data_IF_711624826482
#
_entry.id   IF_711624826482
#
_cell.length_a   1.000
_cell.length_b   1.000
_cell.length_c   1.000
_cell.angle_alpha   90.00
_cell.angle_beta   90.00
_cell.angle_gamma   90.00
#
_symmetry.space_group_name_H-M   'P 1'
#
loop_
_entity.id
_entity.type
_entity.pdbx_description
1 polymer ?
#
# COMPACT_ATOMS: atom_id res chain seq x y z
N UNK A 1 -38.28 -41.46 0.89
CA UNK A 1 -36.93 -40.84 1.44
C UNK A 1 -35.82 -41.33 1.14
N UNK A 2 -35.45 -42.43 1.75
CA UNK A 2 -34.15 -42.78 1.83
C UNK A 2 -33.34 -42.73 0.14
N UNK A 3 -33.96 -43.08 -1.05
CA UNK A 3 -33.39 -43.29 -2.14
C UNK A 3 -33.03 -42.16 -3.16
N UNK A 4 -33.49 -40.79 -2.67
CA UNK A 4 -33.43 -39.48 -3.48
C UNK A 4 -32.46 -39.02 -2.93
N UNK A 5 -32.30 -39.80 -1.54
CA UNK A 5 -31.10 -38.94 -0.62
C UNK A 5 -29.56 -39.86 -1.78
N UNK A 6 -29.65 -40.95 -1.62
CA UNK A 6 -28.44 -41.66 -2.56
C UNK A 6 -28.14 -40.93 -3.67
N UNK A 7 -29.25 -40.77 -4.21
CA UNK A 7 -28.85 -40.12 -6.03
C UNK A 7 -27.87 -39.14 -6.14
N UNK A 8 -28.59 -38.05 -4.67
CA UNK A 8 -27.87 -36.92 -4.51
C UNK A 8 -26.40 -36.65 -4.37
N UNK A 9 -26.26 -37.60 -3.40
CA UNK A 9 -24.80 -37.70 -3.45
C UNK A 9 -24.28 -38.58 -4.28
N UNK A 10 -24.49 -38.94 -5.18
CA UNK A 10 -23.78 -39.76 -6.30
C UNK A 10 -23.58 -38.89 -7.14
N UNK A 11 -24.51 -37.59 -7.28
CA UNK A 11 -24.63 -36.85 -8.67
C UNK A 11 -23.22 -35.82 -8.18
N UNK A 12 -23.27 -35.35 -7.13
CA UNK A 12 -22.16 -34.24 -6.45
C UNK A 12 -20.56 -35.04 -6.47
N UNK A 13 -20.09 -36.14 -6.31
CA UNK A 13 -19.00 -37.14 -6.21
C UNK A 13 -18.59 -36.64 -7.49
N UNK A 14 -19.52 -36.95 -9.03
CA UNK A 14 -19.56 -37.03 -10.21
C UNK A 14 -18.90 -35.60 -10.96
N UNK A 15 -18.86 -34.63 -10.34
CA UNK A 15 -18.57 -33.49 -10.54
C UNK A 15 -17.17 -33.22 -10.20
N UNK A 16 -16.66 -33.55 -9.44
CA UNK A 16 -15.23 -33.30 -8.73
C UNK A 16 -14.01 -34.07 -9.51
N UNK A 17 -14.37 -34.88 -10.82
CA UNK A 17 -13.59 -36.08 -11.41
C UNK A 17 -12.67 -34.83 -12.78
N UNK A 18 -12.98 -34.07 -13.19
CA UNK A 18 -12.58 -33.32 -14.56
C UNK A 18 -11.64 -32.02 -13.80
N UNK A 19 -10.63 -31.92 -13.69
CA UNK A 19 -9.18 -31.46 -14.39
C UNK A 19 -7.70 -32.47 -13.02
N UNK A 20 -7.63 -33.70 -14.08
CA UNK A 20 -6.29 -34.25 -13.96
C UNK A 20 -6.17 -34.46 -15.61
N UNK A 21 -5.52 -33.44 -16.34
CA UNK A 21 -4.90 -33.53 -18.02
C UNK A 21 -3.29 -33.35 -17.01
N UNK A 22 -2.36 -34.19 -17.02
CA UNK A 22 -1.52 -33.97 -17.20
C UNK A 22 -0.81 -33.88 -18.72
N UNK A 23 -0.05 -32.89 -18.54
CA UNK A 23 0.66 -33.31 -20.46
C UNK A 23 2.15 -32.36 -19.69
N UNK A 24 2.70 -33.50 -19.76
CA UNK A 24 4.40 -33.28 -19.73
C UNK A 24 4.57 -33.14 -21.23
N UNK A 25 5.30 -31.85 -21.66
CA UNK A 25 5.89 -31.64 -22.29
C UNK A 25 7.50 -31.09 -21.71
N UNK A 26 8.94 -32.48 -21.50
CA UNK A 26 9.84 -31.48 -21.59
C UNK A 26 10.65 -31.61 -22.83
N UNK A 27 11.12 -30.44 -23.58
CA UNK A 27 11.65 -30.54 -24.77
C UNK A 27 13.25 -29.90 -23.98
N UNK A 28 14.43 -31.22 -24.34
CA UNK A 28 15.62 -30.78 -23.83
C UNK A 28 16.22 -30.26 -25.27
N UNK A 29 16.84 -29.53 -25.12
CA UNK A 29 17.47 -28.45 -26.02
C UNK A 29 18.69 -27.22 -25.42
N UNK A 30 20.12 -28.12 -25.00
CA UNK A 30 20.66 -27.41 -24.65
C UNK A 30 21.35 -26.79 -25.61
N UNK A 31 21.78 -25.25 -26.01
CA UNK A 31 23.00 -24.54 -26.54
C UNK A 31 23.74 -24.59 -25.67
N UNK A 32 25.32 -25.42 -26.25
CA UNK A 32 26.14 -25.14 -25.76
C UNK A 32 27.02 -23.81 -25.84
N UNK A 33 27.62 -23.42 -25.27
CA UNK A 33 28.91 -22.36 -25.32
C UNK A 33 28.77 -21.56 -25.93
N UNK A 34 28.88 -19.82 -25.37
CA UNK A 34 29.81 -18.75 -25.71
C UNK A 34 29.50 -17.92 -24.94
N UNK A 35 30.00 -18.45 -23.82
CA UNK A 35 30.38 -16.65 -22.58
C UNK A 35 31.14 -15.74 -23.61
N UNK A 36 30.97 -14.42 -23.57
CA UNK A 36 31.91 -13.39 -24.13
C UNK A 36 32.60 -13.36 -22.82
N UNK A 37 33.55 -13.11 -23.05
CA UNK A 37 35.03 -12.92 -21.64
C UNK A 37 34.38 -11.63 -21.07
N UNK A 38 33.85 -11.22 -19.64
CA UNK A 38 33.62 -10.14 -18.81
C UNK A 38 34.47 -9.28 -19.54
N UNK A 39 34.16 -7.90 -20.40
CA UNK A 39 34.72 -6.43 -20.12
C UNK A 39 35.05 -5.94 -19.07
N UNK A 40 35.90 -6.02 -17.80
CA UNK A 40 35.99 -5.17 -16.95
C UNK A 40 35.24 -3.62 -17.53
N UNK A 41 33.87 -3.69 -16.42
CA UNK A 41 33.27 -2.05 -16.22
C UNK A 41 34.81 -1.15 -15.61
N UNK A 42 35.59 -0.89 -16.00
CA UNK A 42 35.95 0.32 -15.47
C UNK A 42 35.21 0.73 -14.79
N UNK A 43 35.25 0.68 -13.37
CA UNK A 43 34.25 1.86 -12.34
C UNK A 43 35.33 2.78 -12.50
N UNK A 44 35.03 4.20 -13.32
CA UNK A 44 35.89 5.52 -12.70
C UNK A 44 34.94 6.03 -11.34
N UNK A 45 36.01 5.13 -9.95
CA UNK A 45 35.57 5.73 -9.40
C UNK A 45 35.92 7.29 -9.17
N UNK A 46 34.45 8.14 -9.55
CA UNK A 46 34.18 9.56 -9.24
C UNK A 46 34.80 9.71 -7.39
N UNK A 47 35.55 10.57 -7.30
CA UNK A 47 36.40 10.75 -6.19
C UNK A 47 35.10 11.44 -5.79
N UNK A 48 34.93 11.42 -4.44
CA UNK A 48 34.20 11.48 -3.07
C UNK A 48 34.28 13.08 -3.04
N UNK A 49 33.33 13.83 -3.26
CA UNK A 49 33.44 15.60 -2.89
C UNK A 49 34.25 15.27 -1.52
N UNK A 50 35.55 15.76 -1.62
CA UNK A 50 36.43 16.08 -0.35
C UNK A 50 36.03 17.63 0.70
N UNK A 51 35.20 16.79 1.32
CA UNK A 51 34.66 18.16 2.14
C UNK A 51 35.31 18.65 2.97
N UNK A 52 35.75 19.79 2.70
CA UNK A 52 37.12 21.22 3.01
C UNK A 52 37.60 20.75 4.28
N UNK A 53 38.64 20.39 4.92
CA UNK A 53 39.02 19.91 6.04
C UNK A 53 39.00 21.68 6.84
N UNK A 54 38.30 21.53 8.40
CA UNK A 54 38.14 22.45 8.92
C UNK A 54 39.10 23.50 9.45
N UNK A 55 39.72 24.80 8.73
CA UNK A 55 40.70 25.06 8.68
C UNK A 55 40.21 26.05 9.57
N UNK A 56 41.46 26.06 11.41
CA UNK A 56 41.27 27.00 12.46
C UNK A 56 41.12 28.63 12.08
N UNK A 57 39.63 28.71 12.90
CA UNK A 57 39.59 30.27 13.62
C UNK A 57 40.81 31.05 13.70
N UNK A 58 40.59 32.43 12.74
CA UNK A 58 40.84 33.84 13.66
C UNK A 58 39.66 34.64 13.76
N UNK A 59 39.14 35.18 15.10
CA UNK A 59 39.06 36.20 15.61
C UNK A 59 37.93 36.95 15.43
N UNK A 60 36.99 37.45 16.53
CA UNK A 60 36.22 38.69 16.62
C UNK A 60 34.61 37.88 15.73
N UNK A 61 33.66 37.32 16.66
CA UNK A 61 32.40 37.23 16.66
C UNK A 61 31.97 38.14 18.02
N UNK A 62 31.62 39.64 18.00
CA UNK A 62 31.04 40.29 18.54
C UNK A 62 30.04 39.74 18.75
N UNK A 63 29.13 39.60 19.92
CA UNK A 63 27.82 39.12 20.06
C UNK A 63 27.07 39.98 20.14
N UNK A 64 26.67 40.24 18.85
CA UNK A 64 25.66 40.95 18.93
C UNK A 64 23.86 40.44 19.71
N UNK A 65 24.30 40.61 21.02
CA UNK A 65 23.07 40.66 21.31
C UNK A 65 21.74 41.67 20.95
N UNK A 66 20.72 40.41 20.87
CA UNK A 66 19.58 41.49 20.28
C UNK A 66 19.01 42.58 21.82
N UNK A 67 19.11 43.70 21.17
CA UNK A 67 18.91 44.57 22.30
C UNK A 67 17.44 45.25 21.25
N UNK A 68 16.14 44.82 21.38
CA UNK A 68 15.01 45.55 21.34
C UNK A 68 13.88 44.72 21.66
N UNK A 69 13.60 44.76 22.68
CA UNK A 69 12.25 44.51 23.37
C UNK A 69 10.86 44.78 22.65
N UNK A 70 10.58 44.12 21.41
CA UNK A 70 9.72 44.49 20.37
C UNK A 70 8.11 44.46 20.53
N UNK A 71 7.49 45.31 20.87
CA UNK A 71 5.93 45.58 21.41
C UNK A 71 5.04 44.56 20.58
N UNK A 72 4.29 43.66 21.15
CA UNK A 72 3.08 42.93 20.73
C UNK A 72 3.11 42.04 19.32
N UNK A 73 3.53 41.01 19.53
CA UNK A 73 2.77 39.89 18.26
C UNK A 73 2.08 40.44 18.55
N UNK A 74 0.86 40.77 17.18
CA UNK A 74 -1.22 40.28 16.57
C UNK A 74 -1.35 39.47 17.61
N UNK A 75 -2.53 39.76 18.30
CA UNK A 75 -3.29 38.11 18.79
C UNK A 75 -3.70 37.47 17.50
N UNK A 76 -3.04 35.97 17.13
CA UNK A 76 -3.43 35.44 16.29
C UNK A 76 -4.85 35.08 16.19
N UNK A 77 -5.54 34.91 15.18
CA UNK A 77 -6.66 34.92 14.82
C UNK A 77 -7.41 33.93 16.00
N UNK A 78 -8.77 34.40 16.55
CA UNK A 78 -9.10 33.83 17.57
C UNK A 78 -9.73 32.62 16.99
N UNK A 79 -9.40 31.19 17.61
CA UNK A 79 -9.65 30.30 16.97
C UNK A 79 -11.35 29.78 17.30
N UNK A 80 -12.36 30.36 16.74
CA UNK A 80 -13.76 29.90 16.46
C UNK A 80 -13.87 28.82 15.74
N UNK A 81 -13.39 27.72 16.59
CA UNK A 81 -13.17 25.89 17.16
C UNK A 81 -14.42 25.60 16.54
N UNK A 82 -14.79 26.05 15.41
CA UNK A 82 -15.58 24.81 14.63
C UNK A 82 -14.62 23.70 14.15
N UNK A 83 -14.26 23.15 15.25
CA UNK A 83 -13.07 22.00 15.28
C UNK A 83 -14.06 20.62 14.55
N UNK A 84 -13.90 20.72 13.51
CA UNK A 84 -14.35 19.50 12.83
C UNK A 84 -12.84 18.68 12.62
N UNK A 85 -12.00 19.22 13.61
CA UNK A 85 -10.66 18.27 13.31
C UNK A 85 -11.33 16.70 13.75
N UNK A 86 -10.78 15.87 12.60
CA UNK A 86 -10.66 14.24 12.83
C UNK A 86 -10.29 13.58 14.21
N UNK A 87 -10.99 13.94 15.46
CA UNK A 87 -10.55 12.70 16.35
C UNK A 87 -9.56 12.23 16.31
N UNK A 88 -8.39 12.99 17.10
CA UNK A 88 -6.64 12.06 16.97
C UNK A 88 -7.70 10.70 17.75
N UNK A 89 -6.90 9.06 16.73
CA UNK A 89 -7.78 8.01 16.74
C UNK A 89 -7.48 7.42 18.15
N UNK A 90 -9.26 7.16 18.44
CA UNK A 90 -8.58 6.25 19.67
C UNK A 90 -7.87 4.96 19.71
N UNK A 91 -6.98 5.04 20.87
CA UNK A 91 -6.34 3.35 21.47
C UNK A 91 -7.25 2.62 20.89
N UNK A 92 -6.77 1.02 20.00
CA UNK A 92 -7.15 0.35 19.20
C UNK A 92 -8.41 0.78 17.97
N UNK A 93 -7.05 1.55 17.20
CA UNK A 93 -7.71 1.73 15.44
C UNK A 93 -6.28 1.05 14.68
N UNK A 94 -6.78 0.73 13.66
CA UNK A 94 -5.61 0.07 12.85
C UNK A 94 -5.81 0.27 11.65
N UNK A 95 -5.04 0.66 10.38
CA UNK A 95 -4.83 0.65 9.29
C UNK A 95 -5.67 -0.67 8.60
N UNK A 96 -6.44 -0.90 7.16
CA UNK A 96 -6.44 -2.01 6.48
C UNK A 96 -6.45 -1.04 4.90
N UNK A 97 -5.84 -2.07 4.14
CA UNK A 97 -5.66 -1.72 2.94
C UNK A 97 -6.48 -2.49 1.95
N UNK A 98 -6.70 -2.01 0.87
CA UNK A 98 -7.23 -3.22 -0.60
C UNK A 98 -6.81 -2.15 -1.60
N UNK A 99 -6.30 -3.39 -2.92
CA UNK A 99 -5.86 -2.46 -4.51
C UNK A 99 -6.88 -1.86 -5.21
N UNK A 100 -6.76 -1.23 -5.95
CA UNK A 100 -7.90 -0.19 -6.48
C UNK A 100 -8.42 -1.77 -7.99
N UNK A 101 -7.71 -2.03 -8.23
CA UNK A 101 -7.88 -3.44 -9.03
C UNK A 101 -7.26 -4.64 -9.75
N UNK A 102 -7.51 -5.21 -10.49
CA UNK A 102 -5.53 -5.84 -10.79
C UNK A 102 -5.22 -5.15 -12.50
N UNK A 103 -3.96 -5.35 -12.14
CA UNK A 103 -3.17 -4.71 -13.81
C UNK A 103 -3.95 -6.07 -15.05
N UNK A 104 -4.13 -4.81 -16.08
CA UNK A 104 -4.77 -5.17 -16.69
C UNK A 104 -6.57 -4.86 -17.01
N UNK A 105 -6.70 -4.52 -15.86
CA UNK A 105 -8.47 -4.12 -16.19
C UNK A 105 -8.26 -2.49 -16.62
N UNK A 106 -9.64 -2.30 -17.10
CA UNK A 106 -9.67 -0.99 -17.02
C UNK A 106 -10.10 -0.58 -15.74
N UNK A 107 -10.27 1.13 -15.53
CA UNK A 107 -10.59 1.78 -14.62
C UNK A 107 -11.59 1.48 -14.43
N UNK A 108 -12.88 1.34 -15.62
CA UNK A 108 -14.41 1.15 -15.02
C UNK A 108 -14.67 -0.21 -14.78
N UNK A 109 -13.88 -1.13 -14.82
CA UNK A 109 -14.15 -2.73 -13.94
C UNK A 109 -13.37 -2.56 -12.76
N UNK A 110 -13.13 -1.46 -11.94
CA UNK A 110 -12.80 -0.98 -10.61
C UNK A 110 -14.13 -1.23 -9.82
N UNK A 111 -14.11 -2.15 -8.42
CA UNK A 111 -14.88 -2.21 -7.42
C UNK A 111 -15.32 -0.88 -7.06
N UNK A 112 -14.41 0.27 -6.80
CA UNK A 112 -14.74 1.67 -6.30
C UNK A 112 -13.72 2.41 -7.71
N UNK A 113 -14.28 3.51 -7.60
CA UNK A 113 -14.24 4.89 -8.48
C UNK A 113 -12.81 5.67 -7.82
N UNK A 114 -13.29 5.74 -6.60
CA UNK A 114 -12.58 6.25 -6.03
C UNK A 114 -12.30 6.12 -4.26
N UNK A 115 -11.15 6.42 -2.98
CA UNK A 115 -11.07 6.37 -1.79
C UNK A 115 -12.32 6.85 -1.32
N UNK A 116 -14.00 7.60 -1.74
CA UNK A 116 -15.09 8.14 -0.88
C UNK A 116 -16.11 6.83 -1.44
N UNK A 117 -16.15 6.26 -2.32
CA UNK A 117 -16.86 4.94 -2.41
C UNK A 117 -16.19 3.94 -1.61
N UNK A 118 -15.22 3.63 -1.74
CA UNK A 118 -14.50 2.64 -1.02
C UNK A 118 -15.02 3.11 0.47
N UNK A 119 -14.90 3.98 1.35
CA UNK A 119 -15.44 4.43 2.72
C UNK A 119 -16.97 4.65 2.35
N UNK A 120 -17.58 5.07 1.63
CA UNK A 120 -18.90 4.69 1.62
C UNK A 120 -19.55 3.26 1.97
N UNK A 121 -18.57 1.89 0.91
CA UNK A 121 -19.24 1.24 0.51
C UNK A 121 -18.52 0.31 2.63
N UNK A 122 -18.02 0.63 2.99
CA UNK A 122 -17.57 0.12 4.41
C UNK A 122 -18.52 0.68 5.48
N UNK A 123 -18.95 2.45 5.00
CA UNK A 123 -19.92 2.62 6.25
C UNK A 123 -21.37 2.43 6.11
N UNK A 124 -21.44 1.38 4.29
CA UNK A 124 -23.06 0.93 4.54
C UNK A 124 -22.85 -0.34 5.46
N UNK A 125 -21.37 -0.87 5.64
CA UNK A 125 -21.40 -2.06 6.25
C UNK A 125 -21.37 -1.85 7.87
N UNK A 126 -21.89 -0.56 7.97
CA UNK A 126 -21.29 -0.44 9.53
C UNK A 126 -19.95 -0.48 10.06
N UNK A 127 -19.23 -0.30 9.24
CA UNK A 127 -17.53 0.22 9.61
C UNK A 127 -17.23 1.29 9.61
N UNK A 128 -16.87 1.92 10.99
CA UNK A 128 -16.55 3.75 10.81
C UNK A 128 -15.10 3.50 10.42
N UNK A 129 -15.12 5.06 9.63
CA UNK A 129 -13.67 4.91 8.82
C UNK A 129 -13.13 6.25 9.52
N UNK A 130 -12.14 6.50 9.60
CA UNK A 130 -11.70 7.74 10.37
C UNK A 130 -10.47 8.18 9.40
N UNK A 131 -9.79 7.80 8.68
CA UNK A 131 -9.06 8.42 7.80
C UNK A 131 -9.19 7.29 6.66
N UNK A 132 -9.00 8.23 5.51
CA UNK A 132 -8.58 6.74 3.91
C UNK A 132 -7.80 8.42 3.24
N UNK A 133 -7.18 7.35 2.74
CA UNK A 133 -5.76 7.59 1.31
C UNK A 133 -6.21 6.86 0.26
N UNK A 134 -5.36 7.02 -0.93
CA UNK A 134 -4.46 6.24 -1.88
C UNK A 134 -3.10 6.01 -1.64
N UNK A 135 -2.41 4.81 -1.54
CA UNK A 135 -1.24 4.98 -1.35
C UNK A 135 -0.43 4.24 -2.55
N UNK A 136 0.67 4.41 -2.58
CA UNK A 136 1.17 3.49 -3.96
C UNK A 136 2.00 1.95 -3.08
N UNK A 137 1.73 0.38 -3.39
CA UNK A 137 2.63 -0.35 -3.18
C UNK A 137 3.01 -0.99 -4.49
N UNK A 138 4.54 -1.29 -4.73
CA UNK A 138 4.77 -1.97 -5.87
C UNK A 138 4.54 -3.04 -5.73
N UNK A 139 3.27 -3.57 -7.11
CA UNK A 139 2.71 -4.54 -6.96
C UNK A 139 3.99 -5.55 -8.16
N UNK A 140 3.40 -6.65 -8.69
CA UNK A 140 4.07 -7.25 -9.85
C UNK A 140 3.44 -6.87 -11.29
N UNK A 141 4.00 -6.91 -11.81
CA UNK A 141 3.86 -6.08 -13.80
C UNK A 141 3.21 -7.32 -14.55
N UNK A 142 2.23 -8.13 -14.26
CA UNK A 142 1.67 -9.23 -15.22
C UNK A 142 -0.50 -9.01 -14.58
N UNK A 143 -0.96 -9.31 -15.80
CA UNK A 143 -2.51 -9.50 -15.60
C UNK A 143 -2.66 -10.58 -14.40
N UNK A 144 -3.91 -10.27 -13.75
CA UNK A 144 -4.28 -10.70 -12.49
C UNK A 144 -3.25 -10.34 -10.98
N UNK A 145 -2.12 -9.48 -11.43
CA UNK A 145 -1.40 -9.22 -9.92
C UNK A 145 -2.53 -8.12 -9.53
N UNK A 146 -2.61 -7.33 -8.08
CA UNK A 146 -2.88 -6.53 -7.65
C UNK A 146 -2.17 -4.87 -8.35
N UNK A 147 -3.62 -3.65 -8.80
CA UNK A 147 -2.93 -2.67 -8.84
C UNK A 147 -2.08 -2.45 -8.12
N UNK A 148 -0.74 -1.73 -8.20
CA UNK A 148 0.35 -0.70 -7.42
C UNK A 148 -0.65 0.22 -6.68
N UNK A 149 -1.90 1.27 -7.01
CA UNK A 149 -2.38 1.90 -6.32
C UNK A 149 -3.44 0.91 -5.48
N UNK A 150 -3.62 1.23 -4.59
CA UNK A 150 -4.36 0.67 -3.52
C UNK A 150 -5.21 2.02 -2.13
N UNK A 151 -6.44 1.40 -1.92
CA UNK A 151 -7.10 2.35 -0.88
C UNK A 151 -6.76 2.20 0.64
N UNK A 152 -6.49 3.10 0.99
CA UNK A 152 -5.44 2.79 2.70
C UNK A 152 -7.10 3.31 3.63
N UNK A 153 -7.34 2.85 4.25
CA UNK A 153 -8.41 3.42 5.38
C UNK A 153 -8.24 3.50 7.02
N UNK A 154 -8.41 3.81 7.95
CA UNK A 154 -8.07 3.77 9.30
C UNK A 154 -9.73 3.08 10.07
N UNK A 155 -9.57 2.40 10.76
CA UNK A 155 -10.78 1.69 11.19
C UNK A 155 -10.55 1.30 12.55
N UNK A 156 -11.43 0.83 13.34
CA UNK A 156 -11.60 0.32 14.98
C UNK A 156 -10.79 -1.36 14.42
N UNK A 157 -10.22 -1.16 15.52
CA UNK A 157 -9.43 -3.37 15.32
C UNK A 157 -10.88 -4.11 15.50
N UNK A 158 -11.62 -3.66 16.02
CA UNK A 158 -12.98 -4.36 16.63
C UNK A 158 -13.95 -4.80 15.09
N UNK A 159 -13.48 -3.97 14.14
CA UNK A 159 -14.26 -4.18 12.71
C UNK A 159 -13.47 -5.13 11.71
N UNK A 160 -12.15 -4.88 11.88
CA UNK A 160 -11.17 -5.85 11.54
C UNK A 160 -11.80 -7.11 10.66
N UNK A 161 -12.21 -7.95 11.26
CA UNK A 161 -12.84 -9.38 10.74
C UNK A 161 -14.10 -9.10 9.18
N UNK A 162 -14.84 -7.76 10.40
CA UNK A 162 -16.06 -7.60 9.03
C UNK A 162 -15.12 -7.14 8.18
N UNK A 163 -14.10 -5.87 7.83
CA UNK A 163 -13.19 -5.79 6.90
C UNK A 163 -12.97 -6.94 5.92
N UNK A 164 -12.19 -7.74 6.74
CA UNK A 164 -11.70 -8.93 6.03
C UNK A 164 -12.78 -9.33 5.09
N UNK A 165 -13.67 -9.92 5.39
CA UNK A 165 -15.45 -10.09 4.70
C UNK A 165 -15.14 -9.25 3.00
N UNK A 166 -14.93 -8.05 3.17
CA UNK A 166 -14.69 -7.45 2.40
C UNK A 166 -13.72 -7.16 1.35
N UNK A 167 -13.14 -7.76 1.84
CA UNK A 167 -11.71 -8.17 0.96
C UNK A 167 -10.43 -6.88 1.08
N UNK A 168 -10.73 -6.71 2.36
CA UNK A 168 -9.70 -4.98 3.00
C UNK A 168 -8.84 -6.28 3.97
N UNK A 169 -7.56 -5.90 3.97
CA UNK A 169 -6.13 -6.53 4.66
C UNK A 169 -5.78 -5.63 5.52
N UNK A 170 -4.75 -6.50 6.84
CA UNK A 170 -4.20 -5.25 7.11
C UNK A 170 -3.48 -4.66 6.86
N UNK A 171 -2.56 -2.94 7.03
CA UNK A 171 -1.41 -2.98 6.26
C UNK A 171 -0.18 -2.99 7.07
N UNK A 172 0.48 -3.87 6.41
CA UNK A 172 1.71 -4.85 6.79
C UNK A 172 3.30 -3.24 6.38
#
# INVERSE_FOLDING_TARGET
MKRTILLLTLLTLILFTACSGADSEEPTAQPDSSNPPLESIDIVTEPAPELPAATATPEAYEALQPTAAVDAYPAGPSSDSDSNLPAYPATGTIWVIRPLGQQCQSDAEFEYANVEEAITALDEAGIQVYLGDVVFRPACEACDCPTSEHFRVRIDESNLEQARALGWEVEE
#
